data_IF_992862937611
#
_entry.id   IF_992862937611
#
_cell.length_a   1.000
_cell.length_b   1.000
_cell.length_c   1.000
_cell.angle_alpha   90.00
_cell.angle_beta   90.00
_cell.angle_gamma   90.00
#
_symmetry.space_group_name_H-M   'P 1'
#
loop_
_entity.id
_entity.type
_entity.pdbx_description
1 polymer ?
#
# COMPACT_ATOMS: atom_id res chain seq x y z
N UNK A 1 21.43 -21.82 -3.06
CA UNK A 1 19.89 -22.00 -3.24
C UNK A 1 19.42 -22.97 -3.25
N UNK A 2 18.90 -24.14 -2.78
CA UNK A 2 18.69 -24.94 -3.24
C UNK A 2 17.28 -25.03 -4.02
N UNK A 3 17.13 -25.61 -5.56
CA UNK A 3 16.52 -25.18 -6.08
C UNK A 3 14.60 -25.71 -5.51
N UNK A 4 13.77 -24.75 -5.50
CA UNK A 4 12.05 -25.21 -5.47
C UNK A 4 11.94 -26.92 -5.87
N UNK A 5 11.37 -27.47 -5.30
CA UNK A 5 10.54 -28.64 -6.32
C UNK A 5 9.03 -27.66 -6.62
N UNK A 6 8.73 -28.55 -7.58
CA UNK A 6 7.51 -28.13 -8.94
C UNK A 6 6.38 -28.08 -7.51
N UNK A 7 5.89 -29.15 -7.00
CA UNK A 7 5.15 -28.76 -5.73
C UNK A 7 5.13 -27.90 -4.74
N UNK A 8 6.86 -27.62 -4.45
CA UNK A 8 6.79 -26.57 -3.51
C UNK A 8 6.34 -24.92 -4.20
N UNK A 9 7.28 -24.84 -5.58
CA UNK A 9 6.87 -23.86 -5.94
C UNK A 9 5.43 -23.35 -6.25
N UNK A 10 4.29 -24.16 -6.50
CA UNK A 10 2.54 -24.65 -6.44
C UNK A 10 2.20 -23.63 -5.49
N UNK A 11 2.69 -24.34 -4.19
CA UNK A 11 2.61 -24.11 -2.96
C UNK A 11 3.15 -22.91 -2.41
N UNK A 12 4.00 -22.02 -2.97
CA UNK A 12 4.57 -20.91 -2.59
C UNK A 12 3.93 -19.75 -3.65
N UNK A 13 3.45 -20.23 -4.49
CA UNK A 13 2.24 -19.18 -5.52
C UNK A 13 1.15 -19.26 -4.71
N UNK A 14 0.18 -20.14 -4.19
CA UNK A 14 -0.65 -20.43 -3.87
C UNK A 14 -0.69 -19.71 -2.34
N UNK A 15 0.43 -19.33 -1.39
CA UNK A 15 1.03 -18.34 -0.48
C UNK A 15 1.11 -17.16 -0.58
N UNK A 16 1.92 -17.11 -1.54
CA UNK A 16 2.06 -15.35 -2.38
C UNK A 16 0.14 -14.90 -2.83
N UNK A 17 -0.41 -15.55 -3.56
CA UNK A 17 -1.82 -14.86 -3.79
C UNK A 17 -2.55 -14.41 -2.59
N UNK A 18 -2.92 -15.51 -1.73
CA UNK A 18 -3.07 -15.32 -0.25
C UNK A 18 -2.57 -14.04 0.42
N UNK A 19 -1.30 -13.96 0.32
CA UNK A 19 -0.55 -13.03 1.12
C UNK A 19 -1.18 -11.75 0.35
N UNK A 20 -1.54 -11.47 -1.06
CA UNK A 20 -1.73 -10.29 -1.88
C UNK A 20 -2.96 -9.95 -1.31
N UNK A 21 -3.65 -10.81 -1.27
CA UNK A 21 -5.24 -10.14 -0.45
C UNK A 21 -5.33 -9.46 0.59
N UNK A 22 -4.65 -10.39 1.57
CA UNK A 22 -4.13 -9.66 2.84
C UNK A 22 -3.76 -8.58 3.20
N UNK A 23 -2.84 -8.31 2.33
CA UNK A 23 -2.01 -7.07 1.97
C UNK A 23 -2.89 -5.64 1.63
N UNK A 24 -3.74 -6.07 0.82
CA UNK A 24 -4.77 -5.51 0.05
C UNK A 24 -5.59 -4.88 1.11
N UNK A 25 -6.56 -5.52 1.94
CA UNK A 25 -7.48 -5.38 3.08
C UNK A 25 -7.17 -4.44 3.82
N UNK A 26 -5.34 -4.63 4.36
CA UNK A 26 -4.71 -3.58 5.28
C UNK A 26 -4.38 -2.46 4.81
N UNK A 27 -3.75 -2.37 3.54
CA UNK A 27 -3.78 -0.97 2.68
C UNK A 27 -5.04 -0.44 2.80
N UNK A 28 -6.16 -1.02 2.36
CA UNK A 28 -8.02 -0.18 2.22
C UNK A 28 -8.40 -0.29 3.94
N UNK A 29 -7.72 -0.68 4.92
CA UNK A 29 -8.00 -0.37 5.86
C UNK A 29 -7.15 1.04 6.94
N UNK A 30 -6.51 0.73 6.39
CA UNK A 30 -5.46 1.98 6.71
C UNK A 30 -5.88 3.26 6.26
N UNK A 31 -5.98 3.00 3.99
CA UNK A 31 -6.64 4.54 3.57
C UNK A 31 -7.92 4.74 4.07
N UNK A 32 -8.84 4.06 4.42
CA UNK A 32 -10.36 4.18 4.95
C UNK A 32 -9.83 5.35 6.20
N UNK A 33 -9.09 4.98 7.43
CA UNK A 33 -8.41 5.30 8.31
C UNK A 33 -7.97 6.86 8.56
N UNK A 34 -7.08 6.89 7.58
CA UNK A 34 -6.24 7.98 7.38
C UNK A 34 -7.10 9.31 6.99
N UNK A 35 -8.03 8.82 5.35
CA UNK A 35 -8.95 9.65 4.98
C UNK A 35 -10.06 10.21 6.07
N UNK A 36 -10.39 9.42 6.92
CA UNK A 36 -11.89 9.66 7.53
C UNK A 36 -10.85 10.62 9.03
N UNK A 37 -9.99 10.30 9.64
CA UNK A 37 -9.46 11.26 10.25
C UNK A 37 -9.44 12.42 10.03
N UNK A 38 -8.93 12.31 8.29
CA UNK A 38 -8.14 13.60 8.08
C UNK A 38 -9.74 14.86 7.47
N UNK A 39 -10.32 13.90 6.90
CA UNK A 39 -11.41 14.71 6.10
C UNK A 39 -13.05 14.85 7.06
N UNK A 40 -13.25 13.97 7.93
CA UNK A 40 -14.38 13.63 8.67
C UNK A 40 -14.20 14.85 9.79
N UNK A 41 -14.57 16.27 10.09
CA UNK A 41 -14.49 17.07 11.01
C UNK A 41 -16.14 17.41 11.26
N UNK A 42 -17.27 16.87 10.83
CA UNK A 42 -18.47 17.36 11.10
C UNK A 42 -19.55 15.95 11.63
N UNK A 43 -19.84 15.94 12.98
CA UNK A 43 -20.65 14.79 13.41
C UNK A 43 -21.90 15.40 13.49
N UNK A 44 -22.97 16.70 12.89
CA UNK A 44 -23.58 17.12 13.02
C UNK A 44 -24.80 16.07 12.38
N UNK A 45 -24.56 15.59 11.64
CA UNK A 45 -24.94 14.78 10.59
C UNK A 45 -24.65 13.33 10.10
N UNK A 46 -25.75 12.41 10.16
CA UNK A 46 -25.16 10.86 9.41
C UNK A 46 -24.87 10.87 8.00
N UNK A 47 -25.12 12.19 6.99
CA UNK A 47 -24.61 12.00 5.74
C UNK A 47 -23.31 12.82 5.35
N UNK A 48 -22.41 12.28 4.68
CA UNK A 48 -21.51 13.04 4.64
C UNK A 48 -21.99 14.42 3.56
N UNK A 49 -21.16 15.37 4.12
CA UNK A 49 -21.48 16.64 3.48
C UNK A 49 -20.40 16.81 1.79
N UNK A 50 -20.81 17.96 0.78
CA UNK A 50 -20.08 17.79 -0.01
C UNK A 50 -19.21 18.29 -0.48
N UNK A 51 -18.18 19.12 0.76
CA UNK A 51 -17.26 19.14 1.35
C UNK A 51 -16.44 17.91 2.01
N UNK A 52 -16.67 17.37 2.82
CA UNK A 52 -16.26 15.96 2.97
C UNK A 52 -16.27 14.74 2.06
N UNK A 53 -17.00 14.56 1.52
CA UNK A 53 -17.07 14.12 -0.01
C UNK A 53 -16.12 14.27 -0.80
N UNK A 54 -15.70 16.00 -1.21
CA UNK A 54 -14.65 16.10 -2.32
C UNK A 54 -13.31 15.88 -1.42
N UNK A 55 -13.31 16.34 0.02
CA UNK A 55 -11.90 16.13 0.71
C UNK A 55 -11.77 14.64 0.78
N UNK A 56 -12.42 13.54 0.76
CA UNK A 56 -12.09 12.17 0.57
C UNK A 56 -11.74 12.03 -1.06
N UNK A 57 -12.17 12.09 -1.78
CA UNK A 57 -11.83 11.41 -2.89
C UNK A 57 -10.11 12.53 -3.17
N UNK A 58 -9.98 13.73 -2.80
CA UNK A 58 -8.92 14.01 -3.39
C UNK A 58 -7.62 13.56 -2.05
N UNK A 59 -8.29 13.13 -1.04
CA UNK A 59 -6.96 11.89 -0.07
C UNK A 59 -7.05 10.76 -0.68
N UNK A 60 -8.06 10.15 -0.97
CA UNK A 60 -7.56 8.61 -1.66
C UNK A 60 -6.31 8.97 -2.93
N UNK A 61 -6.88 9.78 -3.88
CA UNK A 61 -5.76 10.30 -5.18
C UNK A 61 -4.52 10.72 -4.22
N UNK A 62 -4.01 11.18 -3.62
CA UNK A 62 -2.79 12.01 -2.79
C UNK A 62 -2.11 10.66 -1.86
N UNK A 63 -2.77 9.99 -1.63
CA UNK A 63 -2.23 8.99 -0.74
C UNK A 63 -1.67 7.75 -2.04
N UNK A 64 -2.79 7.60 -2.85
CA UNK A 64 -2.20 6.41 -3.82
C UNK A 64 -0.93 6.98 -4.41
N UNK A 65 -0.80 8.65 -5.43
CA UNK A 65 0.27 8.69 -5.59
C UNK A 65 1.22 8.91 -4.83
N UNK A 66 1.16 8.95 -3.57
CA UNK A 66 2.49 9.49 -2.46
C UNK A 66 2.61 8.20 -2.81
N UNK A 67 2.16 6.79 -2.52
CA UNK A 67 2.38 5.31 -2.23
C UNK A 67 3.08 5.08 -3.58
N UNK A 68 2.70 5.35 -4.77
CA UNK A 68 3.37 4.82 -5.77
C UNK A 68 4.40 5.47 -5.58
N UNK A 69 5.19 7.01 -5.66
CA UNK A 69 6.32 7.68 -5.75
C UNK A 69 7.14 7.42 -4.70
N UNK A 70 6.83 7.17 -3.42
CA UNK A 70 7.19 6.33 -2.38
C UNK A 70 8.16 5.23 -2.68
N UNK A 71 7.15 4.13 -3.67
CA UNK A 71 7.32 2.86 -3.99
C UNK A 71 8.77 3.10 -4.95
N UNK A 72 8.69 3.93 -6.03
CA UNK A 72 10.10 4.61 -7.08
C UNK A 72 11.32 4.70 -6.41
N UNK A 73 11.34 5.65 -5.62
CA UNK A 73 12.12 6.34 -4.42
C UNK A 73 12.94 5.02 -4.22
N UNK A 74 12.05 4.73 -3.52
CA UNK A 74 12.67 3.01 -2.22
C UNK A 74 13.35 2.13 -2.95
N UNK A 75 13.07 2.17 -4.43
CA UNK A 75 13.43 1.11 -5.47
C UNK A 75 14.88 1.78 -6.29
N UNK A 76 15.05 2.61 -6.19
CA UNK A 76 16.38 3.47 -6.27
C UNK A 76 17.33 3.30 -5.16
N UNK A 77 16.22 3.61 -4.47
CA UNK A 77 17.77 3.78 -2.96
C UNK A 77 18.21 2.61 -2.86
N UNK A 78 17.06 1.18 -2.69
CA UNK A 78 17.28 0.09 -2.17
C UNK A 78 18.77 -0.94 -3.79
N UNK A 79 18.75 -0.26 -4.35
CA UNK A 79 19.41 -0.64 -5.63
C UNK A 79 21.09 -0.04 -5.64
N UNK A 80 20.55 1.14 -5.07
CA UNK A 80 22.24 2.37 -4.66
C UNK A 80 22.86 1.43 -3.46
N UNK A 81 21.93 0.74 -2.38
CA UNK A 81 22.32 -0.08 -1.34
C UNK A 81 22.94 -1.01 -1.52
N UNK A 82 22.30 -2.03 -2.31
CA UNK A 82 22.80 -3.32 -2.74
C UNK A 82 24.02 -3.19 -3.84
N UNK A 83 24.45 -2.18 -4.32
CA UNK A 83 25.99 -1.91 -5.28
C UNK A 83 26.90 -1.49 -4.73
N UNK A 84 26.54 -0.94 -3.28
CA UNK A 84 27.60 -0.46 -2.42
C UNK A 84 27.84 -1.75 -1.08
N UNK A 85 27.23 -2.24 -0.83
CA UNK A 85 27.61 -3.52 -0.51
C UNK A 85 28.07 -4.60 -1.17
N UNK A 86 27.80 -4.81 -2.54
CA UNK A 86 28.74 -5.84 -3.30
C UNK A 86 30.09 -5.27 -3.57
N UNK A 87 30.53 -3.50 -3.32
CA UNK A 87 31.95 -3.84 -3.12
C UNK A 87 32.66 -3.43 -2.37
N UNK A 88 32.03 -4.12 -1.14
CA UNK A 88 32.61 -4.36 0.20
C UNK A 88 33.06 -5.79 -0.25
#
# INVERSE_FOLDING_TARGET
>A
MDALTKTEEAQLQQRLQKRQVKEFMNLFGNLVDHCFTSCIDDFTSKSLSSRETGCITRCIQKQMFSQQRLSERFQEHNAQMTAQMQQQ
#
